data_IF_375152608170
#
_entry.id   IF_375152608170
#
_cell.length_a   1.000
_cell.length_b   1.000
_cell.length_c   1.000
_cell.angle_alpha   90.00
_cell.angle_beta   90.00
_cell.angle_gamma   90.00
#
_symmetry.space_group_name_H-M   'P 1'
#
loop_
_entity.id
_entity.type
_entity.pdbx_description
1 polymer ?
#
# COMPACT_ATOMS: atom_id res chain seq x y z
N UNK A 1 -14.82 78.03 17.54
CA UNK A 1 -15.18 77.43 18.46
C UNK A 1 -15.14 75.50 17.95
N UNK A 2 -14.37 74.83 18.92
CA UNK A 2 -14.52 73.87 18.50
C UNK A 2 -16.19 72.83 18.48
N UNK A 3 -16.07 72.23 17.33
CA UNK A 3 -17.32 70.72 17.40
C UNK A 3 -16.71 69.73 18.15
N UNK A 4 -17.50 69.06 18.75
CA UNK A 4 -17.28 67.91 19.87
C UNK A 4 -17.77 66.69 18.82
N UNK A 5 -16.97 65.96 18.57
CA UNK A 5 -17.38 64.75 17.98
C UNK A 5 -17.70 63.42 18.94
N UNK A 6 -18.51 62.69 18.38
CA UNK A 6 -19.22 61.74 19.66
C UNK A 6 -18.25 60.63 19.87
N UNK A 7 -17.46 60.62 20.83
CA UNK A 7 -16.92 59.52 21.01
C UNK A 7 -17.76 58.32 20.62
N UNK A 8 -17.25 57.19 19.37
CA UNK A 8 -17.52 55.73 19.39
C UNK A 8 -16.98 54.77 20.32
N UNK A 9 -18.05 54.57 21.57
CA UNK A 9 -18.17 53.35 22.70
C UNK A 9 -17.82 51.73 21.85
N UNK A 10 -16.19 51.54 21.80
CA UNK A 10 -15.89 50.35 21.17
C UNK A 10 -16.16 48.95 22.59
N UNK A 11 -17.33 48.55 21.59
CA UNK A 11 -17.48 47.27 22.80
C UNK A 11 -16.74 46.37 22.87
N UNK A 12 -16.01 46.15 23.90
CA UNK A 12 -14.88 45.17 24.18
C UNK A 12 -15.85 43.86 24.20
N UNK A 13 -15.36 43.25 23.30
CA UNK A 13 -15.94 41.87 22.81
C UNK A 13 -15.31 40.91 24.27
N UNK A 14 -16.11 40.77 24.98
CA UNK A 14 -16.15 39.62 26.13
C UNK A 14 -15.85 38.45 25.80
N UNK A 15 -14.93 37.97 25.51
CA UNK A 15 -14.90 36.15 25.17
C UNK A 15 -15.67 35.09 26.16
N UNK A 16 -16.64 34.83 25.17
CA UNK A 16 -17.80 33.86 26.92
C UNK A 16 -16.53 32.57 26.88
N UNK A 17 -16.11 32.90 28.34
CA UNK A 17 -15.49 31.70 28.74
C UNK A 17 -16.07 30.10 27.93
N UNK A 18 -17.20 30.03 28.29
CA UNK A 18 -18.18 28.56 28.19
C UNK A 18 -17.93 28.07 26.69
N UNK A 19 -18.10 28.91 25.24
CA UNK A 19 -17.90 28.45 24.35
C UNK A 19 -16.72 28.52 23.79
N UNK A 20 -15.42 28.66 24.79
CA UNK A 20 -14.19 28.69 24.19
C UNK A 20 -14.01 26.66 24.65
N UNK A 21 -14.82 26.18 25.75
CA UNK A 21 -14.72 25.17 26.46
C UNK A 21 -15.78 24.12 25.56
N UNK A 22 -16.80 24.61 25.28
CA UNK A 22 -17.55 23.45 24.47
C UNK A 22 -17.01 23.26 22.92
N UNK A 23 -16.22 24.45 22.43
CA UNK A 23 -15.49 24.10 21.28
C UNK A 23 -14.40 23.10 21.55
N UNK A 24 -13.53 23.34 22.58
CA UNK A 24 -12.42 22.35 23.29
C UNK A 24 -13.34 20.97 22.91
N UNK A 25 -14.29 20.66 23.53
CA UNK A 25 -14.78 19.29 24.23
C UNK A 25 -15.62 18.98 22.39
N UNK A 26 -16.17 19.60 21.42
CA UNK A 26 -16.14 19.02 20.09
C UNK A 26 -15.39 18.54 19.59
N UNK A 27 -14.11 19.03 19.76
CA UNK A 27 -12.85 19.07 19.12
C UNK A 27 -12.50 17.66 19.87
N UNK A 28 -12.13 17.52 21.02
CA UNK A 28 -11.98 16.17 21.43
C UNK A 28 -12.67 14.90 21.24
N UNK A 29 -14.13 15.33 21.38
CA UNK A 29 -15.12 14.38 21.05
C UNK A 29 -14.52 14.32 19.27
N UNK A 30 -14.42 15.12 18.20
CA UNK A 30 -14.12 14.70 17.07
C UNK A 30 -12.87 13.89 16.66
N UNK A 31 -11.85 14.05 17.32
CA UNK A 31 -10.48 13.41 17.19
C UNK A 31 -11.08 12.27 17.88
N UNK A 32 -11.34 12.11 19.13
CA UNK A 32 -11.65 10.33 19.39
C UNK A 32 -12.57 9.64 18.87
N UNK A 33 -13.74 10.15 17.97
CA UNK A 33 -14.41 9.77 17.08
C UNK A 33 -13.35 9.12 15.26
N UNK A 34 -12.43 10.18 15.01
CA UNK A 34 -11.68 10.13 14.10
C UNK A 34 -10.46 9.19 14.28
N UNK A 35 -10.35 9.11 15.68
CA UNK A 35 -9.06 8.14 16.14
C UNK A 35 -7.71 8.93 16.31
N UNK A 36 -7.71 10.40 16.03
CA UNK A 36 -6.41 11.58 16.44
C UNK A 36 -6.46 11.41 17.41
N UNK A 37 -7.35 11.22 18.44
CA UNK A 37 -6.91 11.40 19.83
C UNK A 37 -6.67 9.83 20.48
N UNK A 38 -6.26 9.41 20.67
CA UNK A 38 -6.56 7.64 21.56
C UNK A 38 -5.94 8.33 22.88
N UNK A 39 -6.63 8.09 23.78
CA UNK A 39 -6.81 8.41 25.32
C UNK A 39 -5.42 7.14 25.58
N UNK A 40 -4.26 7.83 26.22
CA UNK A 40 -3.72 7.23 27.04
C UNK A 40 -3.67 6.39 28.13
N UNK A 41 -4.47 5.26 27.49
CA UNK A 41 -4.25 4.24 28.58
C UNK A 41 -4.68 3.07 27.95
N UNK A 42 -4.06 1.79 27.39
CA UNK A 42 -4.13 0.76 27.29
C UNK A 42 -4.41 0.83 25.52
N UNK A 43 -3.38 0.96 24.64
CA UNK A 43 -3.18 0.73 23.83
C UNK A 43 -1.58 -0.24 23.89
N UNK A 44 -1.74 -1.63 23.83
CA UNK A 44 -0.65 -2.81 23.24
C UNK A 44 -0.29 -2.14 21.90
N UNK A 45 0.18 -1.35 21.56
CA UNK A 45 0.81 -0.75 20.16
C UNK A 45 1.57 -2.43 19.99
N UNK A 46 1.24 -2.65 18.83
CA UNK A 46 2.34 -3.88 18.40
C UNK A 46 3.38 -3.88 17.88
N UNK A 47 3.85 -2.60 17.91
CA UNK A 47 5.27 -2.42 17.62
C UNK A 47 5.98 -2.41 18.73
N UNK A 48 5.61 -2.00 20.19
CA UNK A 48 6.19 -2.32 21.35
C UNK A 48 6.24 -3.40 21.89
N UNK A 49 5.27 -4.31 21.99
CA UNK A 49 4.75 -5.49 22.26
C UNK A 49 6.02 -6.24 21.82
N UNK A 50 6.73 -6.18 20.51
CA UNK A 50 7.49 -7.10 19.48
C UNK A 50 9.03 -6.88 20.43
N UNK A 51 9.26 -5.89 21.29
CA UNK A 51 10.51 -5.48 21.10
C UNK A 51 10.30 -6.16 22.90
N UNK A 52 9.99 -6.45 23.53
CA UNK A 52 10.06 -7.36 24.88
C UNK A 52 10.41 -8.37 24.92
N UNK A 53 9.80 -9.14 23.89
CA UNK A 53 10.28 -10.78 23.30
C UNK A 53 11.41 -10.79 23.26
N UNK A 54 12.60 -10.10 22.61
CA UNK A 54 13.65 -10.25 21.93
C UNK A 54 14.75 -9.66 23.19
N UNK A 55 14.53 -9.53 24.13
CA UNK A 55 15.33 -9.42 24.66
C UNK A 55 15.81 -10.39 26.27
N UNK A 56 14.60 -10.85 26.74
CA UNK A 56 14.34 -12.00 27.66
C UNK A 56 14.91 -13.69 27.59
N UNK A 57 15.00 -14.11 26.34
CA UNK A 57 15.25 -15.37 26.17
C UNK A 57 16.65 -15.25 25.43
N UNK A 58 17.61 -15.46 26.49
CA UNK A 58 19.26 -15.54 26.07
C UNK A 58 19.36 -17.04 25.37
N UNK A 59 18.22 -17.68 25.19
CA UNK A 59 18.34 -19.20 24.50
C UNK A 59 18.64 -19.31 23.36
N UNK A 60 19.78 -19.02 22.88
CA UNK A 60 20.16 -19.92 21.22
C UNK A 60 19.44 -20.77 20.90
N UNK A 61 18.07 -20.70 20.32
CA UNK A 61 17.44 -21.98 19.90
C UNK A 61 17.91 -22.22 18.35
N UNK A 62 17.76 -23.55 17.87
CA UNK A 62 18.29 -23.69 16.66
C UNK A 62 17.54 -23.07 15.27
N UNK A 63 16.33 -22.69 15.58
CA UNK A 63 15.18 -21.94 14.74
C UNK A 63 15.96 -20.43 14.91
N UNK A 64 16.63 -20.13 16.02
CA UNK A 64 16.99 -18.40 15.65
C UNK A 64 18.46 -18.05 15.07
N UNK A 65 19.40 -19.26 15.31
CA UNK A 65 20.18 -19.36 14.87
C UNK A 65 20.16 -19.44 13.04
N UNK A 66 19.21 -20.25 12.60
CA UNK A 66 18.68 -20.67 11.74
C UNK A 66 18.27 -19.03 10.62
N UNK A 67 17.59 -18.62 11.77
CA UNK A 67 16.66 -17.18 11.17
C UNK A 67 18.06 -16.09 10.48
N UNK A 68 18.87 -16.24 12.07
CA UNK A 68 19.56 -15.26 11.58
C UNK A 68 20.84 -14.66 10.51
N UNK A 69 21.49 -16.63 10.61
CA UNK A 69 22.01 -17.19 9.17
C UNK A 69 21.40 -16.67 8.30
N UNK A 70 20.37 -16.76 8.03
CA UNK A 70 19.19 -16.36 6.90
C UNK A 70 19.10 -14.65 6.91
N UNK A 71 18.90 -14.17 8.06
CA UNK A 71 18.81 -12.23 7.72
C UNK A 71 20.63 -12.18 7.71
N UNK A 72 21.56 -12.40 7.90
CA UNK A 72 22.64 -12.24 6.98
C UNK A 72 23.17 -12.51 5.66
N UNK A 73 22.58 -13.32 5.01
CA UNK A 73 22.40 -13.95 3.62
C UNK A 73 21.63 -12.94 2.63
N UNK A 74 20.86 -11.96 3.56
CA UNK A 74 19.63 -11.48 2.78
C UNK A 74 20.01 -10.02 2.83
N UNK A 75 21.24 -9.56 3.80
CA UNK A 75 21.85 -8.28 4.16
C UNK A 75 22.59 -7.94 2.49
N UNK A 76 22.88 -6.87 1.94
CA UNK A 76 23.28 -6.53 0.51
C UNK A 76 24.82 -6.28 0.95
N UNK A 77 24.67 -6.10 2.20
CA UNK A 77 26.14 -5.79 2.67
C UNK A 77 26.82 -6.55 2.70
N UNK A 78 26.25 -8.24 3.21
CA UNK A 78 27.01 -8.92 3.62
C UNK A 78 27.50 -9.31 2.06
N UNK A 79 27.07 -9.53 0.29
CA UNK A 79 27.15 -9.23 -0.97
C UNK A 79 28.04 -8.73 -1.26
N UNK A 80 27.97 -7.53 -0.48
CA UNK A 80 29.31 -6.19 -1.40
C UNK A 80 30.61 -6.85 -0.59
N UNK A 81 30.18 -7.11 1.05
CA UNK A 81 32.04 -7.49 1.72
C UNK A 81 31.90 -9.03 0.95
N UNK A 82 31.78 -9.88 0.36
CA UNK A 82 32.09 -11.65 -0.10
C UNK A 82 32.51 -10.52 -1.53
N UNK A 83 32.10 -9.85 -2.40
CA UNK A 83 32.42 -9.43 -3.58
C UNK A 83 34.07 -8.72 -3.78
N UNK A 84 33.76 -7.85 -2.43
CA UNK A 84 35.19 -7.38 -2.27
C UNK A 84 36.79 -8.45 -1.64
N UNK A 85 36.32 -8.98 -0.96
CA UNK A 85 36.66 -10.23 -0.79
C UNK A 85 37.63 -10.88 -1.46
N UNK A 86 36.27 -11.44 -2.68
CA UNK A 86 36.89 -12.12 -3.88
C UNK A 86 37.86 -11.32 -5.23
N UNK A 87 37.45 -10.12 -5.26
CA UNK A 87 38.21 -9.09 -6.03
C UNK A 87 39.75 -9.13 -5.20
N UNK A 88 39.57 -9.00 -3.90
CA UNK A 88 41.23 -8.63 -3.53
C UNK A 88 42.09 -9.96 -3.75
N UNK A 89 41.61 -11.55 -3.48
CA UNK A 89 41.94 -12.34 -4.00
C UNK A 89 42.22 -13.01 -4.75
N UNK A 90 41.78 -12.09 -6.31
CA UNK A 90 41.77 -12.12 -7.50
C UNK A 90 43.13 -11.94 -7.97
N UNK A 91 43.80 -10.99 -7.65
CA UNK A 91 45.44 -11.02 -7.72
C UNK A 91 45.87 -11.61 -7.00
N UNK A 92 45.98 -13.19 -6.89
CA UNK A 92 46.40 -14.43 -6.22
C UNK A 92 46.69 -15.53 -7.64
N UNK A 93 47.74 -15.53 -7.62
CA UNK A 93 47.90 -16.91 -8.92
C UNK A 93 47.95 -18.25 -8.74
N UNK A 94 47.16 -18.33 -7.65
CA UNK A 94 47.69 -19.96 -6.79
C UNK A 94 46.27 -20.81 -6.57
N UNK A 95 45.41 -19.87 -7.06
CA UNK A 95 44.05 -20.63 -6.73
C UNK A 95 42.88 -20.81 -7.84
N UNK A 96 43.42 -20.63 -9.29
CA UNK A 96 42.52 -21.01 -10.83
C UNK A 96 42.39 -22.50 -10.47
N UNK A 97 42.85 -23.46 -10.21
CA UNK A 97 43.00 -25.10 -10.13
C UNK A 97 41.60 -26.08 -9.21
N UNK A 98 40.49 -25.07 -8.78
CA UNK A 98 39.64 -25.64 -7.81
C UNK A 98 38.51 -25.39 -8.31
N UNK A 99 37.66 -25.01 -9.05
CA UNK A 99 36.16 -25.05 -9.35
C UNK A 99 35.46 -25.40 -10.74
N UNK A 100 35.93 -26.33 -11.11
CA UNK A 100 35.65 -27.41 -11.76
C UNK A 100 35.11 -28.95 -11.63
N UNK A 101 34.27 -28.77 -10.46
CA UNK A 101 33.49 -30.13 -9.91
C UNK A 101 31.80 -30.14 -9.82
N UNK A 102 31.48 -29.10 -9.45
CA UNK A 102 30.11 -29.24 -9.15
C UNK A 102 29.49 -27.90 -10.19
N UNK A 103 29.00 -28.72 -11.61
CA UNK A 103 27.97 -27.95 -12.42
C UNK A 103 27.51 -29.32 -13.74
N UNK A 104 26.68 -30.03 -12.67
CA UNK A 104 25.40 -30.53 -13.12
C UNK A 104 24.45 -30.90 -12.19
N UNK A 105 23.25 -30.12 -12.45
CA UNK A 105 21.95 -30.42 -12.25
C UNK A 105 21.01 -29.20 -11.87
N UNK A 106 20.85 -28.50 -12.78
CA UNK A 106 20.07 -27.75 -12.56
C UNK A 106 19.69 -26.96 -13.89
N UNK A 107 19.16 -27.47 -15.07
CA UNK A 107 19.36 -27.19 -16.20
C UNK A 107 17.54 -27.41 -16.69
N UNK A 108 16.63 -28.22 -15.70
CA UNK A 108 14.97 -28.42 -15.58
C UNK A 108 14.45 -27.91 -14.81
N UNK A 109 14.74 -26.47 -14.42
CA UNK A 109 13.65 -25.85 -13.34
C UNK A 109 13.13 -24.81 -15.03
N UNK A 110 11.88 -25.53 -15.29
CA UNK A 110 11.09 -24.40 -16.25
C UNK A 110 11.13 -22.82 -15.89
N UNK A 111 11.76 -21.64 -16.17
CA UNK A 111 11.83 -20.51 -16.48
C UNK A 111 10.13 -20.30 -16.34
N UNK A 112 9.41 -19.99 -15.49
CA UNK A 112 8.12 -19.55 -15.15
C UNK A 112 8.37 -18.17 -15.95
N UNK A 113 8.10 -17.61 -17.14
CA UNK A 113 8.12 -16.24 -18.10
C UNK A 113 7.77 -15.09 -17.71
N UNK A 114 8.05 -15.27 -16.53
CA UNK A 114 7.70 -14.21 -15.70
C UNK A 114 8.76 -12.57 -15.69
N UNK A 115 9.88 -12.93 -16.52
CA UNK A 115 10.66 -11.98 -16.78
C UNK A 115 10.76 -11.63 -17.71
N UNK A 116 10.59 -10.02 -18.39
CA UNK A 116 11.84 -9.22 -18.78
C UNK A 116 10.82 -7.62 -19.41
N UNK A 117 9.50 -7.60 -18.25
CA UNK A 117 9.78 -6.10 -18.19
C UNK A 117 10.82 -5.53 -17.40
N UNK A 118 11.49 -4.31 -18.34
CA UNK A 118 12.64 -3.74 -18.13
C UNK A 118 12.13 -2.55 -16.88
N UNK A 119 12.69 -2.23 -16.11
CA UNK A 119 12.81 -1.27 -15.15
C UNK A 119 11.79 -0.08 -15.23
N UNK A 120 11.90 0.54 -16.28
CA UNK A 120 11.18 1.62 -17.11
C UNK A 120 9.90 1.48 -17.46
N UNK A 121 9.72 0.18 -18.14
CA UNK A 121 8.44 -0.39 -18.31
C UNK A 121 7.34 -0.56 -17.45
N UNK A 122 8.53 -1.18 -15.83
CA UNK A 122 7.43 -1.08 -14.67
C UNK A 122 7.28 0.23 -14.31
N UNK A 123 7.63 1.49 -14.31
CA UNK A 123 7.68 2.45 -14.02
C UNK A 123 6.57 3.38 -14.98
N UNK A 124 6.30 3.39 -16.20
CA UNK A 124 5.58 3.73 -17.51
C UNK A 124 3.80 2.85 -16.72
N UNK A 125 4.07 1.30 -16.27
CA UNK A 125 3.21 1.20 -16.37
C UNK A 125 2.10 1.75 -14.81
N UNK A 126 3.22 1.81 -13.96
CA UNK A 126 2.39 2.48 -12.91
C UNK A 126 2.04 3.77 -13.08
N UNK A 127 2.65 4.74 -13.82
CA UNK A 127 2.37 5.98 -13.83
C UNK A 127 0.93 5.82 -14.75
N UNK A 128 0.63 5.19 -15.75
CA UNK A 128 -0.36 4.87 -16.33
C UNK A 128 -1.45 4.57 -15.23
N UNK A 129 -1.58 3.70 -14.51
CA UNK A 129 -2.59 3.26 -13.72
C UNK A 129 -3.11 4.37 -13.21
N UNK A 130 -1.69 4.53 -12.13
CA UNK A 130 -2.12 6.03 -11.43
C UNK A 130 -2.83 7.37 -11.95
N UNK A 131 -2.35 7.56 -13.33
CA UNK A 131 -2.96 8.43 -14.16
C UNK A 131 -4.77 7.72 -14.83
N UNK A 132 -4.68 6.89 -14.82
CA UNK A 132 -6.06 6.33 -15.11
C UNK A 132 -7.20 6.51 -13.57
N UNK A 133 -6.63 5.64 -12.62
CA UNK A 133 -7.46 6.15 -11.44
C UNK A 133 -7.41 7.32 -10.58
N UNK A 134 -6.87 8.31 -11.18
CA UNK A 134 -7.05 9.89 -11.11
C UNK A 134 -8.29 10.12 -11.89
N UNK A 135 -7.57 9.86 -13.45
CA UNK A 135 -8.90 10.68 -13.91
C UNK A 135 -10.45 10.18 -13.56
N UNK A 136 -10.28 8.56 -13.11
CA UNK A 136 -12.18 8.25 -12.97
C UNK A 136 -12.21 8.62 -11.77
N UNK A 137 -11.25 9.27 -10.47
CA UNK A 137 -11.61 9.93 -9.30
C UNK A 137 -12.32 11.12 -10.02
N UNK A 138 -11.26 11.86 -10.55
CA UNK A 138 -12.00 13.11 -11.35
C UNK A 138 -13.04 13.21 -11.76
N UNK A 139 -13.82 12.13 -12.49
CA UNK A 139 -14.81 12.05 -13.53
C UNK A 139 -15.61 11.69 -12.62
N UNK A 140 -15.46 10.92 -11.49
CA UNK A 140 -16.61 10.47 -10.51
C UNK A 140 -17.00 11.79 -9.77
N UNK A 141 -15.57 12.86 -9.41
CA UNK A 141 -16.41 14.57 -8.61
C UNK A 141 -16.60 15.02 -9.58
N UNK A 142 -16.52 14.80 -10.58
CA UNK A 142 -17.07 15.85 -11.56
C UNK A 142 -18.59 15.64 -12.02
N UNK A 143 -18.88 14.47 -12.13
CA UNK A 143 -20.33 13.71 -12.19
C UNK A 143 -21.15 14.57 -10.60
N UNK A 144 -20.18 14.25 -9.56
CA UNK A 144 -20.90 14.34 -8.29
C UNK A 144 -21.15 16.07 -8.32
N UNK A 145 -20.70 16.87 -8.83
CA UNK A 145 -20.78 18.49 -9.04
C UNK A 145 -21.53 18.64 -10.34
N UNK A 146 -22.11 18.04 -10.80
CA UNK A 146 -22.67 18.07 -11.81
C UNK A 146 -22.64 18.39 -13.24
N UNK A 147 -21.19 18.37 -13.44
CA UNK A 147 -21.06 18.68 -14.58
C UNK A 147 -20.59 17.20 -15.47
N UNK A 148 -21.12 17.73 -16.54
CA UNK A 148 -21.76 16.44 -17.67
C UNK A 148 -20.11 15.99 -17.72
N UNK A 149 -20.06 14.80 -17.93
CA UNK A 149 -18.60 14.03 -18.40
C UNK A 149 -19.49 13.00 -19.51
N UNK A 150 -18.75 12.91 -20.78
CA UNK A 150 -18.76 12.29 -21.96
C UNK A 150 -18.77 10.66 -21.78
N UNK A 151 -19.95 10.08 -21.90
CA UNK A 151 -20.10 8.68 -21.38
C UNK A 151 -19.39 7.80 -21.64
N UNK A 152 -17.99 7.60 -21.49
CA UNK A 152 -17.32 6.46 -22.52
C UNK A 152 -17.60 4.90 -21.92
N UNK A 153 -19.31 4.34 -21.84
CA UNK A 153 -19.22 2.80 -21.31
C UNK A 153 -19.95 2.94 -22.91
N UNK A 154 -18.94 2.21 -23.40
CA UNK A 154 -18.96 1.08 -24.51
C UNK A 154 -19.48 -0.38 -23.91
N UNK A 155 -19.95 -0.72 -22.97
CA UNK A 155 -20.58 -0.98 -22.00
C UNK A 155 -22.15 -1.09 -22.15
N UNK A 156 -22.45 -1.70 -23.62
CA UNK A 156 -24.08 -1.91 -23.84
C UNK A 156 -24.45 -2.81 -22.16
N UNK A 157 -25.12 -2.20 -21.36
CA UNK A 157 -25.90 -2.68 -20.55
C UNK A 157 -26.58 -3.75 -20.96
N UNK A 158 -26.35 -4.98 -21.02
CA UNK A 158 -27.22 -6.04 -21.72
C UNK A 158 -28.09 -6.72 -20.86
N UNK A 159 -29.55 -5.74 -21.11
CA UNK A 159 -30.90 -5.55 -20.59
C UNK A 159 -30.53 -7.07 -19.74
N UNK A 160 -31.29 -7.03 -18.25
CA UNK A 160 -31.69 -8.67 -17.73
C UNK A 160 -31.78 -9.69 -18.48
N UNK A 161 -32.68 -9.28 -18.92
CA UNK A 161 -34.07 -10.42 -19.75
C UNK A 161 -33.07 -10.11 -20.96
N UNK A 162 -32.12 -9.87 -21.98
CA UNK A 162 -31.51 -10.01 -22.70
C UNK A 162 -30.49 -11.36 -22.63
N UNK A 163 -29.54 -11.14 -21.01
CA UNK A 163 -28.50 -12.47 -20.66
C UNK A 163 -29.52 -13.74 -20.85
N UNK A 164 -28.24 -14.57 -21.68
CA UNK A 164 -28.75 -16.13 -21.69
C UNK A 164 -29.05 -16.71 -20.83
N UNK A 165 -30.01 -17.66 -20.66
CA UNK A 165 -30.20 -18.83 -19.29
C UNK A 165 -28.92 -19.30 -18.83
N UNK A 166 -27.75 -19.44 -18.10
CA UNK A 166 -27.06 -20.66 -17.46
C UNK A 166 -27.13 -21.59 -17.59
N UNK A 167 -26.88 -22.64 -18.73
CA UNK A 167 -27.12 -23.88 -18.09
C UNK A 167 -26.31 -25.08 -17.02
N UNK A 168 -25.60 -24.39 -16.66
CA UNK A 168 -24.85 -24.83 -15.39
C UNK A 168 -25.87 -25.37 -14.07
N UNK A 169 -26.44 -24.66 -14.20
CA UNK A 169 -27.73 -23.76 -13.06
C UNK A 169 -29.36 -24.78 -12.71
N UNK A 170 -29.75 -24.62 -14.06
CA UNK A 170 -30.79 -25.76 -14.41
C UNK A 170 -31.02 -26.05 -15.94
N UNK A 171 -30.34 -26.62 -16.41
CA UNK A 171 -30.57 -27.16 -17.94
C UNK A 171 -31.85 -27.36 -18.90
N UNK A 172 -32.77 -28.08 -17.51
CA UNK A 172 -34.15 -27.77 -18.45
C UNK A 172 -35.02 -26.39 -18.81
N UNK A 173 -34.40 -25.43 -18.15
CA UNK A 173 -34.99 -23.86 -18.79
C UNK A 173 -34.09 -23.33 -19.87
N UNK A 174 -33.17 -23.91 -20.44
CA UNK A 174 -32.22 -23.80 -21.83
C UNK A 174 -33.98 -23.68 -23.04
N UNK A 175 -34.00 -22.93 -23.54
CA UNK A 175 -34.60 -22.49 -24.70
C UNK A 175 -34.04 -23.69 -25.79
N UNK A 176 -34.82 -24.73 -26.48
CA UNK A 176 -34.76 -25.74 -26.88
C UNK A 176 -35.04 -25.02 -28.67
N UNK A 177 -33.66 -25.26 -29.74
CA UNK A 177 -34.34 -24.98 -30.98
C UNK A 177 -35.72 -25.52 -31.40
N UNK A 178 -36.23 -24.88 -31.69
CA UNK A 178 -37.95 -25.59 -32.33
C UNK A 178 -37.36 -26.62 -33.65
N UNK A 179 -37.27 -27.56 -33.65
CA UNK A 179 -37.65 -28.18 -34.69
C UNK A 179 -38.09 -28.26 -35.88
N UNK A 180 -37.20 -28.06 -37.14
CA UNK A 180 -38.19 -27.95 -38.39
C UNK A 180 -38.43 -29.25 -39.05
#
# INVERSE_FOLDING_TARGET
MAHQSPGYNIVEKKKNVEHEKEKKDEKETWEKKMGILTYLTKSNSWYLSKKRKKEEDGSTSPRRERDDKRKKLMDPLYDLKNYVEKTKDAHSPEREKKKSKHKSKDKDRPQTTSSSKTIEQLRAERLKRETDEKKKTSDLMAKMRGKSVPDKSDHVELNERRRGYNSQYNPDFVRRPKDS
#
